data_IF_287406139129
#
_entry.id   IF_287406139129
#
_cell.length_a   1.000
_cell.length_b   1.000
_cell.length_c   1.000
_cell.angle_alpha   90.00
_cell.angle_beta   90.00
_cell.angle_gamma   90.00
#
_symmetry.space_group_name_H-M   'P 1'
#
loop_
_entity.id
_entity.type
_entity.pdbx_description
1 polymer ?
#
# COMPACT_ATOMS: atom_id res chain seq x y z
N UNK A 1 17.97 -10.96 -1.59
CA UNK A 1 18.63 -10.31 -1.38
C UNK A 1 18.98 -9.81 0.01
N UNK A 2 20.38 -9.77 0.51
CA UNK A 2 21.05 -9.67 2.03
C UNK A 2 20.12 -8.66 2.76
N UNK A 3 19.80 -8.63 3.74
CA UNK A 3 19.21 -7.39 4.96
C UNK A 3 19.85 -7.72 5.79
N UNK A 4 21.35 -7.43 5.74
CA UNK A 4 22.48 -8.03 7.32
C UNK A 4 22.62 -6.26 7.24
N UNK A 5 22.22 -5.20 6.49
CA UNK A 5 22.52 -4.45 6.66
C UNK A 5 21.68 -3.44 6.65
N UNK A 6 20.95 -3.01 7.63
CA UNK A 6 19.11 -2.28 7.46
C UNK A 6 19.67 -1.23 7.52
N UNK A 7 20.99 -0.34 8.29
CA UNK A 7 20.93 0.63 8.07
C UNK A 7 21.26 1.40 6.29
N UNK A 8 22.11 0.61 5.70
CA UNK A 8 22.47 0.60 4.62
C UNK A 8 21.27 0.74 3.48
N UNK A 9 20.67 -0.41 3.88
CA UNK A 9 18.88 -0.47 2.92
C UNK A 9 18.32 0.61 3.12
N UNK A 10 18.33 1.36 4.47
CA UNK A 10 17.28 2.79 4.89
C UNK A 10 18.36 3.12 3.65
N UNK A 11 19.43 4.06 3.55
CA UNK A 11 20.13 4.89 2.93
C UNK A 11 19.81 4.69 1.48
N UNK A 12 20.02 3.50 1.04
CA UNK A 12 19.80 3.32 -0.40
C UNK A 12 18.20 3.63 -0.60
N UNK A 13 17.18 3.01 0.25
CA UNK A 13 15.96 3.73 0.03
C UNK A 13 15.77 5.40 0.04
N UNK A 14 16.27 5.89 1.05
CA UNK A 14 16.12 7.30 1.15
C UNK A 14 16.75 8.09 -0.57
N UNK A 15 18.04 7.24 -0.98
CA UNK A 15 19.18 7.95 -2.32
C UNK A 15 18.00 7.38 -3.26
N UNK A 16 17.51 6.42 -3.52
CA UNK A 16 16.22 6.59 -4.71
C UNK A 16 15.25 7.22 -4.52
N UNK A 17 14.75 7.37 -3.44
CA UNK A 17 13.32 7.98 -3.82
C UNK A 17 14.08 9.78 -3.71
N UNK A 18 15.00 9.88 -3.53
CA UNK A 18 15.15 11.74 -3.49
C UNK A 18 15.96 11.63 -5.34
N UNK A 19 16.58 10.79 -5.98
CA UNK A 19 16.62 10.60 -7.34
C UNK A 19 15.56 10.62 -7.80
N UNK A 20 14.61 9.78 -7.47
CA UNK A 20 12.68 9.75 -8.31
C UNK A 20 12.15 11.10 -7.94
N UNK A 21 12.89 12.05 -6.84
CA UNK A 21 12.34 13.10 -7.21
C UNK A 21 12.86 14.42 -7.83
N UNK A 22 13.87 14.07 -8.08
CA UNK A 22 14.80 14.87 -8.74
C UNK A 22 14.29 15.08 -10.54
N UNK A 23 13.95 13.70 -10.92
CA UNK A 23 13.35 12.95 -12.31
C UNK A 23 12.30 13.39 -12.08
N UNK A 24 11.34 13.96 -11.61
CA UNK A 24 9.70 14.53 -11.97
C UNK A 24 9.21 12.91 -11.21
N UNK A 25 9.38 12.17 -10.70
CA UNK A 25 8.56 10.65 -10.84
C UNK A 25 8.18 10.44 -9.70
N UNK A 26 6.57 10.16 -9.72
CA UNK A 26 6.10 9.76 -8.61
C UNK A 26 6.59 8.69 -8.10
N UNK A 27 6.30 8.73 -6.69
CA UNK A 27 6.96 7.26 -5.55
C UNK A 27 5.82 6.74 -4.95
N UNK A 28 5.98 5.70 -4.66
CA UNK A 28 4.99 4.55 -4.01
C UNK A 28 5.91 4.04 -2.99
N UNK A 29 5.77 3.88 -1.82
CA UNK A 29 6.82 3.27 -0.72
C UNK A 29 5.46 2.36 -0.25
N UNK A 30 5.85 1.09 -0.49
CA UNK A 30 5.16 0.00 0.19
C UNK A 30 5.18 -0.33 1.24
N UNK A 31 4.29 -0.89 2.19
CA UNK A 31 4.46 -1.12 3.42
C UNK A 31 3.86 -2.38 3.84
N UNK A 32 4.25 -3.27 4.72
CA UNK A 32 3.64 -4.42 4.72
C UNK A 32 3.10 -4.44 6.69
N UNK A 33 3.62 -3.87 7.27
CA UNK A 33 3.40 -3.77 8.97
C UNK A 33 3.38 -2.43 9.36
N UNK A 34 3.35 -2.22 10.94
CA UNK A 34 3.33 -1.00 11.57
C UNK A 34 4.68 -0.34 11.47
N UNK A 35 5.59 -1.60 11.91
CA UNK A 35 6.78 -0.75 11.80
C UNK A 35 7.30 0.13 10.60
N UNK A 36 7.43 -1.03 9.11
CA UNK A 36 7.56 -0.52 8.09
C UNK A 36 6.84 1.04 7.64
N UNK A 37 5.48 0.84 8.00
CA UNK A 37 4.80 1.96 7.98
C UNK A 37 5.41 3.18 8.86
N UNK A 38 5.27 3.21 9.78
CA UNK A 38 6.63 4.22 10.90
C UNK A 38 7.40 4.88 10.12
N UNK A 39 8.14 3.98 9.43
CA UNK A 39 9.15 4.43 8.69
C UNK A 39 9.37 5.13 7.34
N UNK A 40 8.08 4.46 6.89
CA UNK A 40 7.77 5.21 5.54
C UNK A 40 7.02 6.64 5.80
N UNK A 41 6.72 7.22 7.10
CA UNK A 41 6.56 8.43 7.27
C UNK A 41 7.48 9.33 6.95
N UNK A 42 8.90 9.23 7.08
CA UNK A 42 10.20 10.35 6.37
C UNK A 42 9.47 10.51 4.90
N UNK A 43 8.95 9.89 4.06
CA UNK A 43 9.04 9.80 2.47
C UNK A 43 7.45 11.06 2.42
N UNK A 44 7.76 12.17 2.78
CA UNK A 44 6.53 12.99 2.56
C UNK A 44 5.92 12.98 1.76
N UNK A 45 6.50 13.29 0.80
CA UNK A 45 6.38 12.98 -0.68
C UNK A 45 5.58 11.94 -2.23
N UNK A 46 5.76 10.99 -1.24
CA UNK A 46 5.53 9.41 -2.10
C UNK A 46 3.97 9.64 -1.88
N UNK A 47 3.44 8.50 -2.21
CA UNK A 47 2.10 7.56 -2.02
C UNK A 47 2.76 7.07 -1.44
N UNK A 48 1.67 5.75 0.21
CA UNK A 48 1.96 5.00 0.63
C UNK A 48 0.89 3.91 0.24
N UNK A 49 1.57 2.85 -0.11
CA UNK A 49 1.01 1.21 -0.31
C UNK A 49 0.74 0.78 0.67
N UNK A 50 -0.23 0.65 1.06
CA UNK A 50 -0.34 -1.16 1.99
C UNK A 50 -0.87 -1.92 1.54
N UNK A 51 0.19 -2.68 1.68
CA UNK A 51 -0.11 -4.08 0.97
C UNK A 51 -0.57 -5.27 1.93
N UNK A 52 -1.84 -5.46 1.97
CA UNK A 52 -2.65 -6.58 2.59
C UNK A 52 -1.84 -8.20 2.11
N UNK A 53 -0.82 -8.30 1.24
CA UNK A 53 -0.30 -9.88 0.83
C UNK A 53 1.12 -10.17 1.74
N UNK A 54 0.54 -10.70 2.65
CA UNK A 54 2.03 -11.10 3.08
C UNK A 54 2.98 -11.81 2.43
N UNK A 55 4.40 -11.02 1.94
CA UNK A 55 5.03 -11.54 0.84
C UNK A 55 5.88 -13.19 1.83
N UNK A 56 6.04 -13.47 2.65
CA UNK A 56 6.44 -15.20 3.40
C UNK A 56 5.13 -16.38 2.89
N UNK A 57 4.39 -15.59 3.39
CA UNK A 57 3.10 -16.86 3.14
C UNK A 57 2.26 -16.76 1.87
N UNK A 58 2.32 -15.62 1.10
CA UNK A 58 1.47 -15.03 -0.24
C UNK A 58 -0.29 -14.67 0.69
N UNK A 59 -0.33 -14.77 1.65
CA UNK A 59 -1.71 -15.01 2.21
C UNK A 59 -2.21 -13.43 2.02
N UNK A 60 -3.40 -13.16 2.38
CA UNK A 60 -3.85 -11.80 1.83
C UNK A 60 -4.64 -11.50 3.47
N UNK A 61 -4.61 -10.08 3.98
CA UNK A 61 -5.68 -9.95 4.85
C UNK A 61 -6.46 -8.92 4.71
N UNK A 62 -6.83 -8.21 4.76
CA UNK A 62 -7.70 -6.98 4.27
C UNK A 62 -7.36 -5.68 6.37
N UNK A 63 -7.16 -6.59 6.74
CA UNK A 63 -7.08 -5.93 8.34
C UNK A 63 -5.64 -5.22 8.23
N UNK A 64 -4.88 -5.84 7.51
CA UNK A 64 -3.57 -4.87 7.72
C UNK A 64 -3.76 -3.75 7.31
N UNK A 65 -4.21 -3.18 6.15
CA UNK A 65 -4.85 -1.98 5.81
C UNK A 65 -5.61 -1.27 7.05
N UNK A 66 -6.47 -1.81 8.18
CA UNK A 66 -6.69 -1.48 9.26
C UNK A 66 -6.29 -0.93 10.08
N UNK A 67 -5.05 -1.60 10.74
CA UNK A 67 -3.81 -1.60 11.52
C UNK A 67 -3.15 -0.74 11.10
N UNK A 68 -2.63 -0.81 10.01
CA UNK A 68 -1.92 0.32 9.54
C UNK A 68 -2.08 1.82 9.27
N UNK A 69 -3.55 1.78 8.94
CA UNK A 69 -4.03 3.16 8.39
C UNK A 69 -3.75 4.14 9.39
N UNK A 70 -4.35 3.34 10.76
CA UNK A 70 -4.25 4.62 12.02
C UNK A 70 -2.80 5.36 12.20
N UNK A 71 -1.89 4.50 11.85
CA UNK A 71 -0.62 5.07 11.97
C UNK A 71 -0.15 6.07 10.85
N UNK A 72 -0.78 5.97 9.49
CA UNK A 72 -0.22 6.62 7.99
C UNK A 72 -1.40 8.08 8.33
N UNK A 73 -1.89 8.07 9.22
CA UNK A 73 -3.19 9.41 9.73
C UNK A 73 -2.42 10.61 9.13
N UNK A 74 -1.36 11.00 9.65
CA UNK A 74 -0.41 12.11 9.44
C UNK A 74 0.23 12.36 7.89
N UNK A 75 0.20 10.73 7.27
CA UNK A 75 0.88 11.03 6.04
C UNK A 75 0.01 11.93 5.07
N UNK A 76 1.12 13.27 4.58
CA UNK A 76 0.28 14.13 3.68
C UNK A 76 -0.09 14.13 2.07
N UNK A 77 0.54 12.81 1.87
CA UNK A 77 0.13 12.23 0.40
C UNK A 77 -0.76 11.09 0.40
N UNK A 78 -1.18 10.82 -0.75
CA UNK A 78 -2.46 9.73 -0.80
C UNK A 78 -1.96 8.02 -0.31
N UNK A 79 -3.09 7.35 0.71
CA UNK A 79 -2.59 6.36 0.85
C UNK A 79 -3.39 5.52 -0.31
N UNK A 80 -2.88 4.42 -0.45
CA UNK A 80 -3.08 3.39 -1.31
C UNK A 80 -3.48 1.81 -0.38
N UNK A 81 -4.57 1.00 -0.90
CA UNK A 81 -5.05 -0.39 -0.26
C UNK A 81 -4.85 -1.08 -1.24
N UNK A 82 -3.35 -2.50 -1.15
CA UNK A 82 -3.36 -3.16 -2.36
C UNK A 82 -3.27 -4.73 -2.00
N UNK A 83 -3.59 -5.00 -3.01
CA UNK A 83 -3.90 -6.85 -2.88
C UNK A 83 -4.95 -7.32 -1.78
N UNK A 84 -5.40 -8.18 -2.37
CA UNK A 84 -6.42 -9.16 -1.32
C UNK A 84 -7.98 -8.55 -1.43
N UNK A 85 -7.97 -7.44 -2.05
CA UNK A 85 -9.40 -7.48 -2.17
C UNK A 85 -10.23 -7.97 -3.15
N UNK A 86 -11.68 -8.90 -2.93
CA UNK A 86 -11.40 -9.74 -3.36
C UNK A 86 -13.53 -9.78 -3.68
N UNK A 87 -13.77 -8.38 -3.08
CA UNK A 87 -15.28 -8.46 -3.04
C UNK A 87 -15.81 -6.96 -2.97
N UNK A 88 -16.78 -6.57 -3.67
CA UNK A 88 -17.64 -5.18 -3.37
C UNK A 88 -17.66 -4.72 -2.13
N UNK A 89 -17.99 -5.74 -0.91
CA UNK A 89 -18.76 -5.64 0.52
C UNK A 89 -17.44 -5.17 1.02
N UNK A 90 -15.56 -5.64 0.61
CA UNK A 90 -14.19 -5.50 1.13
C UNK A 90 -13.70 -4.01 0.89
N UNK A 91 -14.23 -3.71 -0.56
CA UNK A 91 -13.93 -1.96 -0.86
C UNK A 91 -14.35 -0.98 -0.19
N UNK A 92 -15.87 -1.28 0.07
CA UNK A 92 -16.78 -0.48 0.83
C UNK A 92 -16.14 -0.34 2.22
N UNK A 93 -16.31 -1.42 3.15
CA UNK A 93 -16.21 -1.35 3.76
C UNK A 93 -14.49 -0.78 4.24
N UNK A 94 -13.48 -0.93 3.65
CA UNK A 94 -12.38 -0.35 3.29
C UNK A 94 -12.24 1.35 3.03
N UNK A 95 -13.62 1.74 2.56
CA UNK A 95 -13.69 3.17 1.73
C UNK A 95 -14.15 3.57 2.75
N UNK A 96 -14.98 2.93 4.13
CA UNK A 96 -16.05 3.84 4.69
C UNK A 96 -15.27 3.95 5.60
N UNK A 97 -14.65 2.81 6.40
CA UNK A 97 -13.83 2.72 7.64
C UNK A 97 -12.55 3.56 7.70
N UNK A 98 -11.81 3.68 6.59
CA UNK A 98 -10.68 4.31 6.30
C UNK A 98 -10.64 5.91 5.12
N UNK A 99 -9.81 6.50 5.61
CA UNK A 99 -9.58 7.72 4.64
C UNK A 99 -8.83 7.14 3.30
N UNK A 100 -8.64 5.87 2.91
CA UNK A 100 -8.26 5.44 1.75
C UNK A 100 -9.63 5.79 0.70
N UNK A 101 -9.02 6.07 -0.69
CA UNK A 101 -9.74 5.94 -1.28
C UNK A 101 -9.22 5.67 -3.10
N UNK A 102 -7.71 5.52 -2.86
CA UNK A 102 -7.38 4.94 -3.91
C UNK A 102 -7.19 3.12 -3.50
N UNK A 103 -7.08 2.04 -4.95
CA UNK A 103 -6.63 0.78 -4.51
C UNK A 103 -6.05 0.56 -5.66
N UNK A 104 -5.48 -0.37 -5.88
CA UNK A 104 -4.60 -1.35 -6.47
C UNK A 104 -5.49 -2.46 -6.98
N UNK A 105 -6.14 -3.25 -7.70
CA UNK A 105 -6.76 -4.14 -7.77
C UNK A 105 -6.94 -4.94 -9.20
N UNK A 106 -5.61 -6.21 -9.12
CA UNK A 106 -5.33 -6.74 -10.22
C UNK A 106 -6.44 -8.38 -10.52
N UNK A 107 -5.38 -9.39 -9.52
CA UNK A 107 -6.16 -10.46 -9.30
C UNK A 107 -7.34 -10.86 -9.53
N UNK A 108 -7.90 -10.03 -8.49
CA UNK A 108 -9.63 -10.24 -8.36
C UNK A 108 -10.30 -9.60 -9.79
N UNK A 109 -9.89 -9.03 -10.46
CA UNK A 109 -10.52 -8.46 -11.36
C UNK A 109 -10.14 -9.52 -13.08
N UNK A 110 -9.11 -9.77 -13.06
CA UNK A 110 -8.29 -10.73 -13.77
C UNK A 110 -9.31 -12.53 -14.20
N UNK A 111 -9.74 -12.83 -12.79
CA UNK A 111 -10.12 -14.18 -12.51
C UNK A 111 -11.54 -13.68 -12.72
N UNK A 112 -11.91 -12.59 -12.55
CA UNK A 112 -13.83 -12.17 -12.50
C UNK A 112 -14.00 -11.22 -13.83
N UNK A 113 -13.19 -11.19 -15.20
CA UNK A 113 -13.50 -10.50 -15.99
C UNK A 113 -14.84 -10.03 -16.64
N UNK A 114 -15.61 -11.67 -16.63
CA UNK A 114 -17.25 -11.34 -17.02
C UNK A 114 -17.89 -11.03 -16.18
N UNK A 115 -17.99 -10.82 -14.53
CA UNK A 115 -18.83 -10.38 -14.25
C UNK A 115 -18.52 -9.62 -12.81
N UNK A 116 -17.58 -8.64 -13.32
CA UNK A 116 -16.69 -7.68 -12.27
C UNK A 116 -17.82 -7.25 -11.41
N UNK A 117 -17.77 -7.76 -10.08
CA UNK A 117 -18.90 -6.92 -9.69
C UNK A 117 -18.45 -5.80 -8.11
N UNK A 118 -17.18 -5.80 -8.34
CA UNK A 118 -16.27 -4.93 -7.66
C UNK A 118 -16.39 -3.74 -8.26
N UNK A 119 -16.80 -3.18 -10.14
CA UNK A 119 -16.75 -2.32 -10.39
C UNK A 119 -18.17 -1.62 -10.14
N UNK A 120 -19.13 -2.41 -10.34
CA UNK A 120 -20.21 -2.01 -10.00
C UNK A 120 -20.82 -0.78 -8.87
N UNK A 121 -19.71 -0.36 -8.21
CA UNK A 121 -19.32 0.56 -7.13
C UNK A 121 -18.84 1.68 -7.67
N UNK A 122 -18.30 1.69 -8.69
CA UNK A 122 -18.17 2.67 -9.36
C UNK A 122 -19.35 3.34 -10.15
#
# INVERSE_FOLDING_TARGET
RSLSSAASDVYKRQDLYNEALKLNMSVIVEVHTVEEAKSALRFKDSLIGINNRNLKTLKTDINTTFDIHDVLVDHPGPLISESGIKTKDELLELSNKTSIKTFLIGESLLKDLDNNSIFSVL
#
